data_IF_583889657210
#
_entry.id   IF_583889657210
#
_cell.length_a   1.000
_cell.length_b   1.000
_cell.length_c   1.000
_cell.angle_alpha   90.00
_cell.angle_beta   90.00
_cell.angle_gamma   90.00
#
_symmetry.space_group_name_H-M   'P 1'
#
loop_
_entity.id
_entity.type
_entity.pdbx_description
1 polymer ?
#
# COMPACT_ATOMS: atom_id res chain seq x y z
N UNK A 1 -25.34 7.18 -47.99
CA UNK A 1 -24.50 6.38 -47.32
C UNK A 1 -23.73 7.09 -46.35
N UNK A 2 -24.53 7.69 -45.04
CA UNK A 2 -23.43 8.53 -44.14
C UNK A 2 -22.15 7.37 -43.74
N UNK A 3 -20.99 8.23 -44.04
CA UNK A 3 -19.65 7.40 -43.29
C UNK A 3 -20.06 7.32 -41.50
N UNK A 4 -19.61 6.31 -41.09
CA UNK A 4 -19.90 6.41 -39.36
C UNK A 4 -18.65 7.41 -39.12
N UNK A 5 -19.08 8.42 -37.90
CA UNK A 5 -17.95 9.02 -37.23
C UNK A 5 -17.45 8.54 -36.70
N UNK A 6 -15.78 8.70 -36.14
CA UNK A 6 -15.03 7.94 -35.69
C UNK A 6 -15.15 8.50 -34.15
N UNK A 7 -15.42 7.55 -33.57
CA UNK A 7 -15.95 7.71 -31.77
C UNK A 7 -14.05 7.84 -31.44
N UNK A 8 -14.26 9.24 -31.34
CA UNK A 8 -12.81 9.63 -30.73
C UNK A 8 -12.38 9.13 -29.33
N UNK A 9 -11.31 7.76 -29.63
CA UNK A 9 -10.77 7.31 -28.15
C UNK A 9 -10.67 7.91 -27.56
N UNK A 10 -11.40 7.92 -26.20
CA UNK A 10 -10.96 8.68 -24.68
C UNK A 10 -9.50 8.27 -24.67
N UNK A 11 -8.94 9.63 -24.44
CA UNK A 11 -7.73 9.62 -24.37
C UNK A 11 -7.20 8.52 -23.05
N UNK A 12 -6.38 7.61 -22.57
CA UNK A 12 -6.31 7.23 -21.47
C UNK A 12 -5.76 7.81 -20.50
N UNK A 13 -6.16 8.51 -19.59
CA UNK A 13 -5.77 9.47 -17.83
C UNK A 13 -4.74 8.89 -18.03
N UNK A 14 -4.02 9.68 -17.61
CA UNK A 14 -2.85 9.16 -16.37
C UNK A 14 -2.81 8.51 -15.60
N UNK A 15 -2.26 7.70 -15.20
CA UNK A 15 -2.53 6.75 -13.61
C UNK A 15 -2.37 7.72 -12.52
N UNK A 16 -3.17 7.94 -11.44
CA UNK A 16 -3.00 9.09 -10.44
C UNK A 16 -2.28 8.23 -9.11
N UNK A 17 -1.80 8.63 -8.73
CA UNK A 17 -0.82 8.34 -7.45
C UNK A 17 -2.13 7.78 -6.47
N UNK A 18 -1.68 6.45 -5.86
CA UNK A 18 -2.13 5.62 -4.97
C UNK A 18 -2.45 6.46 -3.66
N UNK A 19 -1.59 7.25 -3.06
CA UNK A 19 -1.42 8.21 -2.12
C UNK A 19 -0.62 9.55 -2.45
N UNK A 20 -1.64 10.73 -2.83
CA UNK A 20 -1.79 12.02 -3.25
C UNK A 20 -0.02 12.75 -2.08
N UNK A 21 0.78 12.68 -3.02
CA UNK A 21 2.30 13.71 -1.89
C UNK A 21 2.67 12.83 -0.90
N UNK A 22 2.27 11.47 -0.60
CA UNK A 22 3.41 10.66 0.21
C UNK A 22 4.81 10.45 -0.43
N UNK A 23 5.47 10.53 0.17
CA UNK A 23 7.05 10.08 -0.36
C UNK A 23 8.05 9.47 0.35
N UNK A 24 7.69 8.90 1.45
CA UNK A 24 8.40 8.10 2.29
C UNK A 24 7.47 7.54 3.22
N UNK A 25 7.78 5.95 3.46
CA UNK A 25 6.89 5.30 4.98
C UNK A 25 7.22 5.22 6.13
N UNK A 26 6.71 5.73 6.99
CA UNK A 26 7.38 5.29 8.26
C UNK A 26 6.79 4.86 9.84
N UNK A 27 5.28 4.33 9.05
CA UNK A 27 4.77 2.87 9.60
C UNK A 27 3.74 2.46 8.74
N UNK A 28 3.14 0.78 9.10
CA UNK A 28 1.87 0.72 9.03
C UNK A 28 1.60 0.01 10.08
N UNK A 29 0.04 -0.13 9.79
CA UNK A 29 -0.91 -0.90 10.80
C UNK A 29 -2.07 -1.16 10.36
N UNK A 30 -2.48 -2.48 11.00
CA UNK A 30 -4.15 -2.96 10.67
C UNK A 30 -4.63 -2.38 11.53
N UNK A 31 -6.19 -1.89 10.78
CA UNK A 31 -7.19 -0.88 11.96
C UNK A 31 -8.38 -1.90 11.43
N UNK A 32 -9.51 -1.85 12.74
CA UNK A 32 -10.59 -2.87 12.43
C UNK A 32 -11.39 -1.64 11.94
N UNK A 33 -12.38 -1.22 10.94
CA UNK A 33 -13.20 -0.43 10.80
C UNK A 33 -14.55 -0.70 11.18
N UNK A 34 -15.72 0.37 11.77
CA UNK A 34 -16.35 0.20 12.32
C UNK A 34 -17.63 -1.03 12.50
N UNK A 35 -17.41 -1.93 11.09
CA UNK A 35 -18.49 -2.90 10.79
C UNK A 35 -17.49 -4.14 10.94
N UNK A 36 -16.52 -4.07 11.40
CA UNK A 36 -15.42 -4.78 11.99
C UNK A 36 -14.30 -5.36 11.04
N UNK A 37 -14.50 -4.52 9.64
CA UNK A 37 -13.64 -4.86 8.65
C UNK A 37 -12.28 -4.75 9.04
N UNK A 38 -11.22 -5.48 8.46
CA UNK A 38 -10.20 -5.43 8.74
C UNK A 38 -9.30 -4.04 7.22
N UNK A 39 -9.01 -3.37 7.63
CA UNK A 39 -7.90 -1.99 6.61
C UNK A 39 -6.85 -2.43 7.29
N UNK A 40 -6.07 -2.03 5.77
CA UNK A 40 -4.64 -1.77 6.18
C UNK A 40 -4.14 0.03 6.25
N UNK A 41 -3.54 0.33 6.99
CA UNK A 41 -3.59 2.26 7.07
C UNK A 41 -2.23 2.27 7.17
N UNK A 42 -1.28 3.08 6.13
CA UNK A 42 0.28 3.32 6.14
C UNK A 42 0.60 4.99 6.87
N UNK A 43 1.48 5.41 7.30
CA UNK A 43 1.46 6.52 7.73
C UNK A 43 2.91 6.86 6.85
N UNK A 44 2.68 7.78 6.02
CA UNK A 44 3.96 8.70 5.45
C UNK A 44 4.27 9.99 5.21
N UNK A 45 6.02 10.30 5.34
CA UNK A 45 5.64 11.67 4.91
C UNK A 45 5.68 12.23 3.78
N UNK A 46 5.13 13.30 3.54
CA UNK A 46 4.66 14.16 2.48
C UNK A 46 6.37 15.16 1.89
N UNK A 47 5.86 16.09 1.14
CA UNK A 47 7.00 16.76 0.49
C UNK A 47 7.44 17.93 1.33
N UNK A 48 6.37 18.40 1.93
CA UNK A 48 6.83 18.91 3.12
C UNK A 48 6.90 18.76 4.04
N UNK A 49 7.12 17.16 5.01
CA UNK A 49 7.99 16.81 6.02
C UNK A 49 6.73 16.67 7.07
N UNK A 50 5.41 16.49 6.53
CA UNK A 50 4.01 16.49 7.14
C UNK A 50 3.48 14.97 7.49
N UNK A 51 3.78 14.84 8.10
CA UNK A 51 2.79 13.21 8.20
C UNK A 51 1.59 13.08 7.62
N UNK A 52 0.91 12.12 7.14
CA UNK A 52 0.18 11.87 6.57
C UNK A 52 -0.76 10.77 6.77
N UNK A 53 -1.34 10.33 7.11
CA UNK A 53 -2.29 8.99 7.51
C UNK A 53 -3.09 8.65 6.40
N UNK A 54 -3.24 7.47 5.70
CA UNK A 54 -3.51 6.65 4.10
C UNK A 54 -4.26 5.54 4.37
N UNK A 55 -5.27 5.07 4.01
CA UNK A 55 -6.04 3.67 4.09
C UNK A 55 -5.40 3.28 3.04
N UNK A 56 -4.95 2.30 2.62
CA UNK A 56 -4.94 1.48 1.58
C UNK A 56 -6.19 0.81 0.72
N UNK A 57 -6.18 1.15 -0.28
CA UNK A 57 -7.10 0.99 -1.44
C UNK A 57 -7.24 -1.20 -0.88
N UNK A 58 -8.38 -1.57 -0.99
CA UNK A 58 -8.96 -2.73 -1.17
C UNK A 58 -8.44 -3.93 -2.11
N UNK A 59 -8.24 -3.28 -3.55
CA UNK A 59 -7.84 -3.92 -4.34
C UNK A 59 -6.62 -3.45 -5.08
N UNK A 60 -5.51 -3.40 -3.88
CA UNK A 60 -4.35 -2.52 -4.25
C UNK A 60 -3.29 -4.02 -3.75
N UNK A 61 -2.89 -4.07 -4.81
CA UNK A 61 -1.88 -5.32 -4.44
C UNK A 61 -0.20 -4.50 -3.98
N UNK A 62 0.49 -4.93 -2.96
CA UNK A 62 1.59 -4.55 -2.33
C UNK A 62 2.82 -4.90 -2.84
N UNK A 63 3.74 -5.01 -2.93
CA UNK A 63 4.70 -5.51 -3.71
C UNK A 63 6.02 -4.66 -2.38
N UNK A 64 6.91 -5.84 -1.79
CA UNK A 64 8.06 -4.99 -0.67
C UNK A 64 9.17 -5.31 -1.48
N UNK A 65 10.30 -4.35 -1.44
CA UNK A 65 11.59 -4.80 -1.91
C UNK A 65 12.52 -4.33 -1.18
N UNK A 66 13.16 -4.78 -0.29
CA UNK A 66 13.74 -5.35 1.14
C UNK A 66 14.99 -6.32 0.22
N UNK A 67 16.16 -6.44 1.28
CA UNK A 67 17.01 -7.17 1.08
C UNK A 67 16.60 -8.59 1.51
N UNK A 68 17.28 -9.64 1.24
CA UNK A 68 16.86 -10.86 2.04
C UNK A 68 17.99 -11.61 2.49
N UNK A 69 18.18 -11.99 3.73
CA UNK A 69 17.50 -12.40 4.94
C UNK A 69 17.41 -10.34 5.13
N UNK A 70 16.59 -9.87 5.83
CA UNK A 70 16.48 -8.92 6.56
C UNK A 70 17.72 -8.57 7.78
N UNK A 71 18.78 -7.43 7.25
CA UNK A 71 19.75 -7.36 8.49
C UNK A 71 19.33 -7.74 10.23
N UNK A 72 20.11 -8.17 10.85
CA UNK A 72 19.91 -8.50 12.21
C UNK A 72 20.14 -7.47 13.09
N UNK A 73 19.67 -7.11 13.46
CA UNK A 73 19.15 -6.18 14.80
C UNK A 73 20.24 -5.38 15.29
N UNK A 74 20.91 -4.53 15.28
CA UNK A 74 21.82 -3.19 15.61
C UNK A 74 20.82 -2.25 15.88
N UNK A 75 20.97 -1.07 16.52
CA UNK A 75 20.58 0.00 17.22
C UNK A 75 19.82 1.43 15.71
N UNK A 76 20.20 0.62 14.93
CA UNK A 76 19.86 1.49 13.76
C UNK A 76 20.28 0.73 12.14
N UNK A 77 19.60 -0.02 12.24
CA UNK A 77 19.88 -0.59 10.72
C UNK A 77 19.30 0.30 9.57
N UNK A 78 19.85 0.83 8.59
CA UNK A 78 19.16 1.59 7.49
C UNK A 78 19.42 0.80 6.51
N UNK A 79 18.36 0.15 5.67
CA UNK A 79 18.01 -0.46 4.36
C UNK A 79 18.62 0.48 3.08
N UNK A 80 19.40 -0.27 2.30
CA UNK A 80 19.73 0.38 1.31
C UNK A 80 19.00 0.98 0.51
N UNK A 81 19.40 2.05 -0.31
CA UNK A 81 19.07 2.88 -1.15
C UNK A 81 17.95 1.84 -2.41
N UNK A 82 17.12 2.21 -2.88
CA UNK A 82 16.06 1.42 -3.32
C UNK A 82 15.25 0.31 -3.00
N UNK A 83 15.43 0.39 -1.38
CA UNK A 83 14.60 -0.28 -0.56
C UNK A 83 13.00 0.55 -0.59
N UNK A 84 12.08 -0.34 -0.58
CA UNK A 84 10.99 0.38 -1.10
C UNK A 84 9.48 -0.69 -0.65
N UNK A 85 8.62 0.02 -0.27
CA UNK A 85 7.05 -0.76 -1.13
C UNK A 85 6.49 -0.08 -2.25
N UNK A 86 5.81 -0.93 -3.02
CA UNK A 86 5.05 -0.11 -4.23
C UNK A 86 3.36 -0.64 -4.08
N UNK A 87 2.63 -0.16 -3.99
CA UNK A 87 1.16 -0.29 -4.00
C UNK A 87 0.96 -0.03 -5.41
N UNK A 88 -0.24 -0.70 -6.14
CA UNK A 88 -0.42 -0.65 -7.36
C UNK A 88 -2.06 -1.00 -6.93
N UNK A 89 -2.85 -0.33 -7.88
CA UNK A 89 -3.95 -0.74 -8.71
C UNK A 89 -4.14 -1.09 -10.00
N UNK A 90 -5.26 -0.82 -10.54
CA UNK A 90 -5.63 -0.98 -12.16
C UNK A 90 -4.78 0.53 -12.68
N UNK A 91 -5.48 1.73 -12.13
CA UNK A 91 -5.31 2.93 -12.86
C UNK A 91 -4.43 3.83 -11.73
N UNK A 92 -3.11 3.12 -10.73
CA UNK A 92 -2.51 3.82 -9.73
C UNK A 92 -1.32 3.49 -9.17
N UNK A 93 -0.09 4.04 -9.13
CA UNK A 93 1.03 3.42 -8.24
C UNK A 93 1.63 4.55 -7.91
N UNK A 94 2.20 3.65 -6.49
CA UNK A 94 2.84 4.75 -5.60
C UNK A 94 4.09 3.49 -5.18
N UNK A 95 5.39 4.83 -4.92
CA UNK A 95 6.50 3.86 -4.75
C UNK A 95 6.80 4.74 -3.12
N UNK A 96 6.79 4.12 -2.26
CA UNK A 96 7.36 4.43 -1.08
C UNK A 96 8.68 3.91 -0.46
N UNK A 97 9.96 4.87 -0.32
CA UNK A 97 10.90 4.23 0.36
C UNK A 97 10.87 3.50 1.98
N UNK A 98 11.65 2.98 2.15
CA UNK A 98 11.72 1.92 3.00
C UNK A 98 13.08 2.22 3.62
N UNK A 99 13.27 3.03 4.46
CA UNK A 99 14.48 3.55 4.94
C UNK A 99 15.07 2.95 6.16
N UNK A 100 14.66 2.31 6.86
CA UNK A 100 14.67 1.79 7.67
C UNK A 100 14.44 0.31 7.96
N UNK A 101 15.20 -1.07 8.73
CA UNK A 101 14.75 -2.34 8.91
C UNK A 101 13.77 -2.37 10.04
N UNK A 102 13.35 -1.41 10.58
CA UNK A 102 12.60 -2.09 11.89
C UNK A 102 11.01 -1.67 10.96
N UNK A 103 11.18 -0.46 9.99
CA UNK A 103 9.64 -0.01 9.41
C UNK A 103 8.88 -0.89 8.66
N UNK A 104 10.46 -1.76 7.77
CA UNK A 104 9.90 -2.69 6.91
C UNK A 104 9.25 -4.22 7.45
N UNK A 105 10.27 -4.29 8.89
CA UNK A 105 9.68 -5.61 10.18
C UNK A 105 7.95 -5.29 10.57
N UNK A 106 7.67 -3.75 10.69
CA UNK A 106 6.44 -3.42 11.28
C UNK A 106 5.56 -3.78 9.90
N UNK A 107 5.80 -3.33 8.52
CA UNK A 107 5.12 -3.09 7.25
C UNK A 107 4.82 -4.72 7.12
N UNK A 108 5.71 -5.44 6.66
CA UNK A 108 5.59 -7.15 6.37
C UNK A 108 5.05 -7.79 7.90
N UNK A 109 4.88 -7.36 9.18
CA UNK A 109 4.08 -8.22 10.30
C UNK A 109 2.68 -7.80 9.54
N UNK A 110 2.45 -6.21 9.22
CA UNK A 110 1.31 -5.54 9.48
C UNK A 110 0.39 -6.01 8.18
N UNK A 111 1.30 -7.10 6.85
CA UNK A 111 0.35 -6.89 5.39
C UNK A 111 0.18 -8.64 6.15
N UNK A 112 0.38 -9.56 6.52
CA UNK A 112 0.55 -11.07 7.03
C UNK A 112 -0.36 -10.87 8.36
N UNK A 113 -0.49 -9.79 9.16
CA UNK A 113 -1.61 -9.87 9.98
C UNK A 113 -2.80 -9.90 8.88
N UNK A 114 -2.85 -8.65 8.51
CA UNK A 114 -3.77 -7.90 7.72
C UNK A 114 -4.54 -8.49 6.65
N UNK A 115 -3.34 -10.04 6.18
CA UNK A 115 -4.13 -11.52 4.36
C UNK A 115 -4.64 -11.87 5.80
N UNK A 116 -4.20 -12.28 6.81
CA UNK A 116 -5.44 -13.11 8.17
C UNK A 116 -6.51 -13.02 8.19
N UNK A 117 -6.66 -11.59 8.81
CA UNK A 117 -7.41 -10.96 9.68
C UNK A 117 -8.98 -10.96 8.67
N UNK A 118 -8.06 -10.20 7.15
CA UNK A 118 -9.16 -10.39 5.94
C UNK A 118 -9.75 -11.86 5.16
N UNK A 119 -9.44 -12.73 5.39
CA UNK A 119 -9.53 -13.92 4.94
C UNK A 119 -10.81 -14.47 5.93
N UNK A 120 -10.33 -14.26 7.65
CA UNK A 120 -11.78 -14.55 8.52
C UNK A 120 -12.07 -13.87 8.73
N UNK A 121 -12.36 -12.54 8.20
CA UNK A 121 -13.57 -11.92 8.22
C UNK A 121 -14.33 -12.24 7.09
N UNK A 122 -13.55 -12.72 5.79
CA UNK A 122 -14.56 -12.83 4.49
C UNK A 122 -15.32 -14.29 5.13
N UNK A 123 -14.26 -14.93 5.50
CA UNK A 123 -15.30 -16.55 5.87
C UNK A 123 -16.41 -16.47 7.16
N UNK A 124 -16.37 -15.45 8.04
CA UNK A 124 -17.08 -15.32 8.87
C UNK A 124 -18.41 -14.56 7.98
N UNK A 125 -18.57 -13.39 7.21
CA UNK A 125 -19.35 -13.38 6.63
C UNK A 125 -20.03 -14.31 5.74
N UNK A 126 -19.27 -14.87 4.82
CA UNK A 126 -20.17 -15.95 4.14
C UNK A 126 -20.62 -17.09 4.89
N UNK A 127 -20.40 -17.76 5.82
CA UNK A 127 -20.52 -18.60 7.26
C UNK A 127 -22.02 -18.32 7.52
N UNK A 128 -22.08 -16.78 7.48
CA UNK A 128 -23.42 -16.28 8.29
C UNK A 128 -24.92 -15.94 7.60
N UNK A 129 -24.25 -16.14 6.01
CA UNK A 129 -25.53 -16.15 5.05
C UNK A 129 -26.08 -17.52 4.60
#
# INVERSE_FOLDING_TARGET
>A
MRKPTPTRKAKARAPHPVFPFAVTLRAASLIFEGDGRPALYVCADNYTGTLGLYRVPEDCRVTVKAPHPLPEAGPRVFLPAGSAVIFETADSKTVLPLHAVRVCRELLEALEVHAHALQSWKAHRQGAA
#
